data_IF_773693096947
#
_entry.id   IF_773693096947
#
_cell.length_a   1.000
_cell.length_b   1.000
_cell.length_c   1.000
_cell.angle_alpha   90.00
_cell.angle_beta   90.00
_cell.angle_gamma   90.00
#
_symmetry.space_group_name_H-M   'P 1'
#
loop_
_entity.id
_entity.type
_entity.pdbx_description
1 polymer ?
#
# COMPACT_ATOMS: atom_id res chain seq x y z
N UNK A 1 -9.50 -43.43 -15.05
CA UNK A 1 -10.81 -42.81 -14.75
C UNK A 1 -9.68 -40.89 -14.45
N UNK A 2 -9.61 -41.07 -16.34
CA UNK A 2 -9.17 -39.74 -16.71
C UNK A 2 -10.13 -39.31 -18.12
N UNK A 3 -10.80 -38.83 -17.76
CA UNK A 3 -11.17 -37.86 -19.20
C UNK A 3 -12.57 -37.14 -18.57
N UNK A 4 -12.27 -35.65 -18.20
CA UNK A 4 -13.56 -34.52 -18.65
C UNK A 4 -13.03 -33.21 -17.84
N UNK A 5 -12.06 -32.95 -18.61
CA UNK A 5 -11.82 -31.11 -18.43
C UNK A 5 -12.61 -30.71 -19.05
N UNK A 6 -13.35 -29.82 -18.76
CA UNK A 6 -14.45 -28.89 -19.31
C UNK A 6 -14.28 -28.43 -20.35
N UNK A 7 -15.58 -27.87 -21.48
CA UNK A 7 -15.03 -27.84 -22.93
C UNK A 7 -14.44 -26.24 -22.94
N UNK A 8 -14.43 -25.39 -22.38
CA UNK A 8 -13.61 -23.90 -21.83
C UNK A 8 -12.05 -24.50 -21.89
N UNK A 9 -11.80 -25.27 -21.13
CA UNK A 9 -10.39 -25.80 -21.14
C UNK A 9 -9.86 -25.95 -22.05
N UNK A 10 -10.11 -26.64 -23.02
CA UNK A 10 -9.85 -28.03 -24.31
C UNK A 10 -10.02 -26.39 -25.46
N UNK A 11 -10.90 -25.99 -25.37
CA UNK A 11 -10.91 -24.74 -26.86
C UNK A 11 -9.88 -23.56 -26.21
N UNK A 12 -9.69 -23.68 -25.10
CA UNK A 12 -8.43 -22.35 -24.95
C UNK A 12 -6.94 -22.81 -24.91
N UNK A 13 -6.78 -24.16 -24.79
CA UNK A 13 -5.39 -25.21 -25.03
C UNK A 13 -5.56 -25.26 -26.35
N UNK A 14 -6.25 -25.38 -27.36
CA UNK A 14 -6.31 -25.52 -28.78
C UNK A 14 -6.18 -24.78 -29.57
N UNK A 15 -6.58 -22.99 -28.82
CA UNK A 15 -6.36 -22.01 -29.60
C UNK A 15 -4.78 -21.43 -29.31
N UNK A 16 -4.16 -22.23 -28.07
CA UNK A 16 -2.85 -21.76 -27.82
C UNK A 16 -1.85 -22.63 -28.41
N UNK A 17 -1.86 -23.97 -28.92
CA UNK A 17 -1.45 -24.30 -29.87
C UNK A 17 -1.94 -24.47 -31.74
N UNK A 18 -2.72 -23.61 -32.00
CA UNK A 18 -2.99 -22.92 -33.31
C UNK A 18 -1.51 -22.31 -33.59
N UNK A 19 -0.48 -22.75 -34.96
CA UNK A 19 0.63 -22.12 -35.69
C UNK A 19 -0.26 -20.63 -35.72
N UNK A 20 0.43 -19.55 -35.51
CA UNK A 20 0.03 -17.99 -35.63
C UNK A 20 0.81 -17.84 -37.05
N UNK A 21 -0.37 -17.36 -37.85
CA UNK A 21 0.24 -17.29 -39.46
C UNK A 21 1.03 -16.52 -39.53
N UNK A 22 1.70 -16.97 -41.03
CA UNK A 22 3.51 -17.06 -41.13
C UNK A 22 3.95 -15.45 -41.92
N UNK A 23 2.49 -14.67 -40.96
CA UNK A 23 3.40 -13.33 -42.70
C UNK A 23 2.78 -11.69 -41.85
N UNK A 24 3.07 -11.63 -40.27
CA UNK A 24 3.00 -10.50 -39.18
C UNK A 24 4.35 -10.57 -38.81
N UNK A 25 5.55 -9.51 -38.52
CA UNK A 25 6.75 -9.72 -37.86
C UNK A 25 6.26 -9.36 -36.71
N UNK A 26 6.00 -10.54 -35.79
CA UNK A 26 6.15 -9.94 -34.51
C UNK A 26 6.74 -9.99 -33.86
N UNK A 27 6.98 -8.61 -33.15
CA UNK A 27 7.99 -8.03 -32.43
C UNK A 27 8.33 -9.39 -31.53
N UNK A 28 9.71 -9.38 -31.28
CA UNK A 28 10.09 -10.86 -30.04
C UNK A 28 9.43 -10.22 -29.15
N UNK A 29 8.74 -11.61 -28.34
CA UNK A 29 8.30 -11.09 -26.89
C UNK A 29 9.20 -10.64 -26.04
N UNK A 30 8.47 -9.14 -25.33
CA UNK A 30 9.83 -8.74 -24.34
C UNK A 30 10.03 -9.64 -23.38
N UNK A 31 11.44 -9.43 -22.86
CA UNK A 31 12.34 -10.28 -21.52
C UNK A 31 12.08 -9.84 -20.32
N UNK A 32 12.24 -8.23 -20.68
CA UNK A 32 12.23 -7.31 -19.76
C UNK A 32 10.97 -6.33 -19.93
N UNK A 33 10.03 -6.38 -18.65
CA UNK A 33 9.25 -4.94 -18.29
C UNK A 33 9.83 -4.25 -17.48
N UNK A 34 9.62 -3.14 -17.77
CA UNK A 34 9.95 -1.99 -16.31
C UNK A 34 8.86 -0.89 -16.33
N UNK A 35 7.99 -1.52 -15.35
CA UNK A 35 7.14 -0.96 -14.72
C UNK A 35 7.14 0.09 -14.01
N UNK A 36 6.18 1.33 -14.59
CA UNK A 36 6.74 2.92 -13.86
C UNK A 36 5.04 3.32 -13.66
N UNK A 37 5.10 3.20 -12.12
CA UNK A 37 3.84 3.91 -11.64
C UNK A 37 3.77 5.11 -11.58
N UNK A 38 2.99 6.36 -12.03
CA UNK A 38 3.31 7.54 -12.28
C UNK A 38 1.81 8.36 -11.87
N UNK A 39 1.77 9.70 -11.22
CA UNK A 39 0.95 10.43 -10.59
C UNK A 39 1.73 11.83 -10.63
N UNK A 40 1.50 12.60 -11.42
CA UNK A 40 1.70 14.29 -11.95
C UNK A 40 3.16 14.04 -12.68
N UNK A 41 4.02 12.94 -13.47
CA UNK A 41 5.13 13.37 -13.80
C UNK A 41 5.27 13.68 -15.75
N UNK A 42 4.50 14.27 -15.90
CA UNK A 42 4.24 14.40 -17.60
C UNK A 42 5.72 14.80 -17.99
N UNK A 43 6.28 15.50 -17.04
CA UNK A 43 7.63 16.37 -18.11
C UNK A 43 8.61 15.20 -18.20
N UNK A 44 8.89 13.97 -17.09
CA UNK A 44 9.41 13.12 -16.78
C UNK A 44 9.29 12.30 -17.99
N UNK A 45 8.42 11.72 -17.95
CA UNK A 45 7.86 10.56 -18.72
C UNK A 45 9.22 10.46 -20.16
N UNK A 46 8.99 11.50 -21.31
CA UNK A 46 9.79 11.84 -22.57
C UNK A 46 11.27 11.64 -21.78
N UNK A 47 11.26 11.51 -21.20
CA UNK A 47 13.06 12.00 -20.75
C UNK A 47 13.12 10.20 -20.08
N UNK A 48 12.54 9.67 -19.70
CA UNK A 48 12.92 8.11 -19.00
C UNK A 48 13.10 7.93 -20.19
N UNK A 49 11.87 7.48 -21.15
CA UNK A 49 11.86 6.94 -22.33
C UNK A 49 12.90 6.56 -23.46
N UNK A 50 13.34 7.97 -23.11
CA UNK A 50 14.83 8.23 -23.54
C UNK A 50 16.05 7.56 -23.21
N UNK A 51 16.20 7.56 -22.05
CA UNK A 51 17.07 6.81 -21.21
C UNK A 51 16.83 5.13 -21.17
N UNK A 52 15.89 5.01 -20.85
CA UNK A 52 15.48 3.24 -21.10
C UNK A 52 15.65 3.22 -22.69
N UNK A 53 15.34 3.52 -23.55
CA UNK A 53 15.88 3.40 -25.29
C UNK A 53 17.53 3.60 -24.96
N UNK A 54 18.25 4.18 -24.86
CA UNK A 54 19.33 4.12 -24.54
C UNK A 54 19.97 3.29 -23.51
N UNK A 55 20.06 2.57 -22.63
CA UNK A 55 20.77 1.70 -21.62
C UNK A 55 20.07 0.04 -21.98
N UNK A 56 18.63 0.08 -22.30
CA UNK A 56 18.40 -1.35 -22.94
C UNK A 56 18.59 -1.90 -24.27
N UNK A 57 19.32 -1.08 -24.97
CA UNK A 57 20.30 -1.77 -26.17
C UNK A 57 20.48 -2.78 -26.22
N UNK A 58 19.84 -4.15 -27.08
CA UNK A 58 20.32 -5.20 -27.20
C UNK A 58 19.44 -6.34 -26.16
N UNK A 59 18.19 -5.72 -25.21
CA UNK A 59 17.70 -6.67 -24.31
C UNK A 59 16.11 -6.12 -25.25
N UNK A 60 15.45 -7.48 -25.47
CA UNK A 60 14.21 -7.09 -25.67
C UNK A 60 13.17 -6.61 -24.82
N UNK A 61 12.99 -5.70 -24.92
CA UNK A 61 12.28 -5.04 -23.04
C UNK A 61 10.69 -4.35 -23.68
N UNK A 62 9.98 -3.76 -22.59
CA UNK A 62 8.73 -2.98 -22.64
C UNK A 62 8.31 -1.85 -21.57
N UNK A 63 8.09 -1.14 -21.73
CA UNK A 63 7.77 0.25 -20.34
C UNK A 63 6.48 0.02 -20.42
N UNK A 64 5.64 0.18 -19.36
CA UNK A 64 4.67 -0.02 -18.54
C UNK A 64 4.17 1.42 -17.86
N UNK A 65 3.76 1.96 -17.95
CA UNK A 65 3.26 3.41 -17.32
C UNK A 65 2.15 3.08 -16.67
N UNK A 66 1.81 3.00 -15.44
CA UNK A 66 0.97 2.72 -14.87
C UNK A 66 0.19 4.03 -14.07
N UNK A 67 -0.80 4.93 -14.59
CA UNK A 67 -0.82 6.36 -14.48
C UNK A 67 -2.43 5.99 -13.32
N UNK A 68 -2.37 7.30 -12.13
CA UNK A 68 -3.38 7.26 -11.61
C UNK A 68 -4.19 8.67 -11.48
N UNK A 69 -4.19 8.61 -12.69
CA UNK A 69 -5.36 9.40 -13.21
C UNK A 69 -4.92 10.34 -12.99
N UNK A 70 -3.62 11.01 -13.63
CA UNK A 70 -2.82 12.71 -13.42
C UNK A 70 -3.50 13.69 -14.00
N UNK A 71 -3.83 14.72 -13.37
CA UNK A 71 -4.71 15.72 -13.92
C UNK A 71 -3.60 16.81 -14.75
N UNK A 72 -2.13 16.31 -15.15
CA UNK A 72 -1.55 17.25 -15.16
C UNK A 72 -1.44 16.39 -17.07
N UNK A 73 -2.34 15.63 -17.36
CA UNK A 73 -1.98 15.29 -18.58
C UNK A 73 -0.47 14.27 -19.03
N UNK A 74 -0.21 13.36 -17.76
CA UNK A 74 0.77 12.09 -17.88
C UNK A 74 0.24 11.33 -18.74
N UNK A 75 -1.04 10.75 -18.57
CA UNK A 75 -1.62 9.50 -19.80
C UNK A 75 -1.75 10.05 -20.98
N UNK A 76 -1.75 11.58 -21.29
CA UNK A 76 -2.18 12.04 -22.76
C UNK A 76 -0.60 11.59 -23.22
N UNK A 77 0.35 11.77 -22.68
CA UNK A 77 1.94 12.48 -23.20
C UNK A 77 2.22 10.74 -22.85
N UNK A 78 1.95 10.06 -22.35
CA UNK A 78 2.21 8.51 -22.21
C UNK A 78 1.98 8.01 -23.48
N UNK A 79 0.77 7.97 -23.86
CA UNK A 79 0.04 7.64 -25.21
C UNK A 79 0.18 8.07 -26.16
N UNK A 80 0.37 9.14 -26.07
CA UNK A 80 1.53 9.95 -27.50
C UNK A 80 2.63 9.30 -27.79
N UNK A 81 3.59 8.91 -26.75
CA UNK A 81 4.58 7.94 -27.01
C UNK A 81 4.30 6.45 -27.19
N UNK A 82 3.39 5.77 -26.65
CA UNK A 82 3.17 4.61 -27.13
C UNK A 82 2.53 4.55 -28.75
N UNK A 83 2.29 5.65 -29.39
CA UNK A 83 1.62 5.39 -30.97
C UNK A 83 2.89 5.32 -31.39
N UNK A 84 4.06 6.47 -31.11
CA UNK A 84 4.97 6.34 -31.52
C UNK A 84 6.65 5.50 -31.74
N UNK A 85 6.43 4.52 -30.08
CA UNK A 85 7.09 3.45 -29.65
C UNK A 85 6.62 2.61 -29.07
N UNK A 86 6.33 1.45 -30.15
CA UNK A 86 5.65 -0.15 -29.90
C UNK A 86 5.98 -0.33 -28.69
N UNK A 87 7.09 -0.23 -27.69
CA UNK A 87 7.42 -1.00 -26.41
C UNK A 87 6.99 -0.01 -25.22
N UNK A 88 6.15 1.33 -25.46
CA UNK A 88 5.70 2.03 -24.67
C UNK A 88 4.39 1.60 -24.37
N UNK A 89 3.96 1.35 -22.91
CA UNK A 89 2.30 1.03 -22.45
C UNK A 89 2.13 2.11 -21.39
N UNK A 90 0.33 2.17 -21.78
CA UNK A 90 -0.24 3.13 -20.90
C UNK A 90 -0.77 2.74 -20.46
N UNK A 91 -1.24 2.11 -18.87
CA UNK A 91 -2.30 2.01 -18.63
C UNK A 91 -2.82 2.97 -17.11
N UNK A 92 -4.44 3.83 -17.99
CA UNK A 92 -4.58 4.90 -17.25
C UNK A 92 -5.60 4.01 -15.76
N UNK A 93 -5.71 4.08 -14.48
CA UNK A 93 -6.54 3.97 -13.54
C UNK A 93 -7.13 4.87 -12.74
N UNK A 94 -8.38 4.73 -13.53
CA UNK A 94 -9.92 5.60 -13.13
C UNK A 94 -10.23 5.42 -12.19
N UNK A 95 -10.66 6.37 -10.98
CA UNK A 95 -10.91 5.95 -9.84
C UNK A 95 -10.38 5.50 -8.97
N UNK A 96 -8.79 5.25 -8.89
CA UNK A 96 -8.23 3.96 -8.36
C UNK A 96 -6.43 4.42 -7.87
N UNK A 97 -5.99 4.90 -7.20
CA UNK A 97 -4.87 5.38 -6.24
C UNK A 97 -4.35 4.39 -5.42
N UNK A 98 -2.98 4.75 -5.95
CA UNK A 98 -1.80 3.48 -4.76
C UNK A 98 -0.03 3.03 -5.56
N UNK A 99 0.73 3.55 -5.37
CA UNK A 99 1.92 2.98 -6.15
C UNK A 99 1.82 1.80 -5.61
N UNK A 100 1.72 0.99 -5.01
CA UNK A 100 2.07 -0.32 -4.40
C UNK A 100 1.02 -1.38 -5.81
N UNK A 101 -0.63 -0.92 -5.74
CA UNK A 101 -1.42 -1.94 -6.74
C UNK A 101 -1.42 -1.21 -8.16
N UNK A 102 -0.63 -0.23 -8.34
CA UNK A 102 -0.10 0.57 -9.67
C UNK A 102 1.25 -0.82 -9.83
N UNK A 103 2.05 -0.83 -9.34
CA UNK A 103 3.05 -1.59 -9.84
C UNK A 103 2.35 -3.17 -10.26
N UNK A 104 1.63 -3.97 -8.87
CA UNK A 104 0.57 -4.95 -9.18
C UNK A 104 0.49 -5.21 -10.70
N UNK A 105 -1.04 -3.95 -11.25
CA UNK A 105 -1.32 -4.05 -11.90
C UNK A 105 -0.73 -3.92 -13.21
N UNK A 106 0.97 -3.23 -13.50
CA UNK A 106 1.68 -3.00 -14.22
C UNK A 106 2.31 -4.25 -14.64
N UNK A 107 2.57 -5.32 -13.75
CA UNK A 107 3.49 -6.74 -13.51
C UNK A 107 2.18 -7.49 -14.27
N UNK A 108 0.69 -7.53 -13.90
CA UNK A 108 0.16 -8.43 -14.33
C UNK A 108 -0.81 -8.69 -15.81
N UNK A 109 -0.43 -7.12 -16.13
CA UNK A 109 -0.62 -6.49 -18.17
C UNK A 109 0.47 -7.28 -18.66
N UNK A 110 1.86 -7.63 -18.54
CA UNK A 110 3.02 -8.50 -19.03
C UNK A 110 2.99 -9.65 -18.94
N UNK A 111 3.65 -10.03 -20.15
CA UNK A 111 4.15 -11.89 -20.07
C UNK A 111 5.29 -11.89 -19.85
N UNK A 112 6.48 -11.00 -19.57
CA UNK A 112 8.02 -10.88 -19.71
C UNK A 112 8.24 -11.99 -18.58
N UNK A 113 9.63 -12.36 -18.55
CA UNK A 113 10.20 -13.30 -17.49
C UNK A 113 11.15 -12.01 -16.60
N UNK A 114 11.10 -11.23 -16.95
CA UNK A 114 11.58 -10.58 -16.18
C UNK A 114 11.13 -9.07 -15.80
N UNK A 115 10.77 -8.57 -14.35
CA UNK A 115 10.07 -7.12 -14.05
C UNK A 115 11.28 -6.19 -13.27
N UNK A 116 10.96 -5.13 -13.91
CA UNK A 116 11.92 -4.24 -13.24
C UNK A 116 10.52 -3.04 -12.86
N UNK A 117 10.98 -2.93 -11.39
CA UNK A 117 10.13 -1.53 -11.13
C UNK A 117 11.09 -0.46 -10.57
N UNK A 118 10.48 0.70 -11.00
CA UNK A 118 11.17 2.47 -10.67
C UNK A 118 10.29 3.21 -10.91
N UNK A 119 10.92 4.44 -10.14
CA UNK A 119 9.97 5.48 -9.87
C UNK A 119 9.93 6.66 -11.49
N UNK A 120 9.26 7.49 -11.68
CA UNK A 120 9.36 8.22 -13.13
C UNK A 120 10.08 9.43 -12.85
N UNK A 121 10.53 9.71 -11.21
CA UNK A 121 10.90 11.18 -11.27
C UNK A 121 12.46 11.10 -11.50
N UNK A 122 13.10 10.20 -12.62
CA UNK A 122 14.66 10.37 -12.88
C UNK A 122 15.39 10.39 -11.66
N UNK A 123 14.83 9.76 -9.98
CA UNK A 123 15.81 10.31 -9.45
C UNK A 123 16.99 8.48 -9.24
N UNK A 124 16.28 7.67 -10.36
CA UNK A 124 16.76 6.31 -10.13
C UNK A 124 17.66 5.70 -11.38
N UNK A 125 18.98 5.51 -11.13
CA UNK A 125 19.82 5.01 -12.14
C UNK A 125 19.87 4.17 -13.08
N UNK A 126 18.61 4.29 -14.26
CA UNK A 126 18.12 3.70 -15.33
C UNK A 126 20.02 2.55 -16.11
N UNK A 127 20.69 3.08 -15.87
CA UNK A 127 22.17 2.38 -16.45
C UNK A 127 22.61 1.41 -15.48
N UNK A 128 21.54 0.80 -14.46
CA UNK A 128 21.98 -0.30 -13.24
C UNK A 128 21.29 -1.17 -14.48
N UNK A 129 19.80 -1.48 -14.86
CA UNK A 129 18.54 -2.16 -15.42
C UNK A 129 19.40 -3.56 -16.72
N UNK A 130 20.76 -3.07 -16.75
CA UNK A 130 21.47 -4.35 -17.52
C UNK A 130 21.89 -4.96 -16.84
N UNK A 131 22.88 -4.53 -15.60
CA UNK A 131 23.28 -5.31 -14.71
C UNK A 131 22.39 -6.11 -14.11
N UNK A 132 21.25 -5.38 -13.37
CA UNK A 132 20.30 -6.21 -12.83
C UNK A 132 19.75 -7.62 -13.51
N UNK A 133 19.61 -7.26 -14.38
CA UNK A 133 19.35 -7.99 -15.88
C UNK A 133 20.02 -9.18 -16.05
N UNK A 134 21.11 -9.05 -16.54
CA UNK A 134 21.98 -10.14 -16.16
C UNK A 134 22.52 -10.99 -15.16
N UNK A 135 22.56 -10.00 -13.50
CA UNK A 135 22.11 -11.07 -12.69
C UNK A 135 21.17 -11.90 -12.49
N UNK A 136 20.40 -11.69 -12.63
CA UNK A 136 18.84 -12.78 -12.94
C UNK A 136 18.86 -13.48 -13.48
N UNK A 137 19.80 -13.02 -14.87
CA UNK A 137 19.84 -14.21 -15.84
C UNK A 137 20.43 -15.07 -15.80
N UNK A 138 21.80 -15.17 -14.87
CA UNK A 138 23.09 -15.55 -14.73
C UNK A 138 23.30 -16.23 -13.85
N UNK A 139 22.45 -15.69 -12.76
CA UNK A 139 22.80 -15.96 -11.28
C UNK A 139 21.19 -16.76 -10.65
N UNK A 140 21.47 -17.95 -9.61
CA UNK A 140 20.52 -17.95 -9.01
C UNK A 140 19.27 -17.12 -8.00
N UNK A 141 19.38 -15.86 -8.51
CA UNK A 141 18.43 -14.69 -7.50
C UNK A 141 16.97 -14.68 -7.95
N UNK A 142 16.15 -14.61 -7.43
CA UNK A 142 14.73 -14.39 -7.19
C UNK A 142 14.84 -13.11 -7.26
N UNK A 143 15.31 -12.07 -6.93
CA UNK A 143 15.31 -10.46 -6.72
C UNK A 143 16.87 -9.56 -6.92
N UNK A 144 16.71 -8.62 -7.66
CA UNK A 144 17.85 -7.79 -7.89
C UNK A 144 17.49 -6.33 -6.89
N UNK A 145 17.92 -5.49 -5.82
CA UNK A 145 17.54 -4.11 -5.40
C UNK A 145 18.31 -3.13 -5.85
N UNK A 146 18.27 -2.09 -6.49
CA UNK A 146 18.61 -1.10 -6.22
C UNK A 146 18.89 -0.54 -4.66
N UNK A 147 20.18 -0.35 -4.00
CA UNK A 147 20.35 0.16 -2.62
C UNK A 147 21.09 1.58 -2.62
N UNK A 148 20.71 2.03 -2.00
CA UNK A 148 21.41 3.62 -1.13
C UNK A 148 21.97 3.21 -0.26
N UNK A 149 21.76 1.57 0.69
CA UNK A 149 22.78 2.12 1.54
C UNK A 149 23.67 0.89 1.31
N UNK A 150 23.54 0.35 0.65
CA UNK A 150 24.49 -0.65 0.14
C UNK A 150 25.83 -0.23 -0.29
N UNK A 151 27.30 -0.46 0.19
CA UNK A 151 28.60 -0.48 0.49
C UNK A 151 29.00 0.57 -0.64
N UNK A 152 29.01 1.52 -1.08
CA UNK A 152 28.90 3.04 -2.29
C UNK A 152 28.26 3.39 -2.58
N UNK A 153 26.89 3.13 -1.88
CA UNK A 153 25.61 4.06 -2.22
C UNK A 153 25.62 5.28 -1.21
N UNK A 154 24.82 6.52 -1.96
CA UNK A 154 24.96 7.76 -1.40
C UNK A 154 23.46 8.54 -1.36
N UNK A 155 23.23 9.13 -0.42
CA UNK A 155 21.59 10.04 -0.52
C UNK A 155 22.11 10.97 -0.87
N UNK A 156 22.86 11.40 -2.13
CA UNK A 156 22.85 13.15 -2.59
C UNK A 156 22.50 13.70 -2.16
N UNK A 157 21.54 14.25 -2.26
CA UNK A 157 21.19 15.73 -1.64
C UNK A 157 20.01 15.49 -0.47
N UNK A 158 19.83 14.52 -0.34
CA UNK A 158 18.59 14.08 0.57
C UNK A 158 19.06 14.62 2.11
N UNK A 159 17.91 15.62 2.56
CA UNK A 159 18.18 16.29 3.61
C UNK A 159 18.11 15.15 4.98
N UNK A 160 19.42 15.43 5.87
CA UNK A 160 19.14 14.60 6.98
C UNK A 160 17.68 14.33 7.64
N UNK A 161 16.99 14.67 7.85
CA UNK A 161 15.75 14.56 8.65
C UNK A 161 14.65 12.99 7.30
N UNK A 162 14.83 13.25 6.55
CA UNK A 162 14.44 12.09 5.49
C UNK A 162 15.41 11.06 5.47
N UNK A 163 16.64 11.11 5.83
CA UNK A 163 17.71 9.72 6.34
C UNK A 163 17.45 9.80 7.33
N UNK A 164 16.82 10.08 8.11
CA UNK A 164 16.85 9.64 9.78
C UNK A 164 15.36 8.86 9.52
N UNK A 165 14.20 9.43 9.01
CA UNK A 165 13.22 9.05 8.78
C UNK A 165 13.05 7.53 8.26
N UNK A 166 13.39 7.31 7.04
CA UNK A 166 14.40 6.10 6.18
C UNK A 166 14.97 5.20 7.06
N UNK A 167 16.08 5.96 7.96
CA UNK A 167 16.46 4.01 8.48
C UNK A 167 15.62 4.35 9.93
N UNK A 168 14.62 4.56 10.34
CA UNK A 168 13.26 4.09 10.88
C UNK A 168 12.36 2.93 10.53
N UNK A 169 12.28 3.81 8.65
CA UNK A 169 11.58 3.43 8.59
C UNK A 169 12.30 1.30 8.13
N UNK A 170 13.42 1.47 7.89
CA UNK A 170 14.44 0.37 8.07
C UNK A 170 14.55 -0.14 8.79
N UNK A 171 14.29 0.37 10.38
CA UNK A 171 14.02 -0.66 11.31
C UNK A 171 13.05 -1.30 11.94
N UNK A 172 11.67 -0.75 11.40
CA UNK A 172 10.38 -1.37 11.36
C UNK A 172 10.72 -2.32 10.19
N UNK A 173 10.96 -2.34 9.07
CA UNK A 173 11.08 -3.14 7.65
C UNK A 173 11.82 -4.87 8.97
N UNK A 174 12.35 -4.42 9.14
CA UNK A 174 12.97 -5.78 9.71
C UNK A 174 12.30 -6.14 10.64
N UNK A 175 11.23 -6.01 10.96
CA UNK A 175 10.49 -6.86 11.91
C UNK A 175 9.48 -7.89 11.22
N UNK A 176 8.79 -7.37 9.83
CA UNK A 176 8.65 -8.65 8.71
C UNK A 176 9.57 -8.92 8.01
N UNK A 177 10.39 -8.17 7.89
CA UNK A 177 11.25 -8.87 6.25
C UNK A 177 12.50 -9.54 6.78
N UNK A 178 12.31 -10.90 6.35
CA UNK A 178 12.81 -12.36 6.86
C UNK A 178 14.34 -11.82 5.99
N UNK A 179 15.05 -11.10 6.00
CA UNK A 179 16.31 -10.67 5.13
C UNK A 179 16.80 -9.36 5.63
N UNK A 180 18.27 -9.68 5.40
CA UNK A 180 19.23 -8.36 5.56
C UNK A 180 19.43 -7.75 4.56
N UNK A 181 18.39 -6.82 4.29
CA UNK A 181 18.31 -5.77 3.64
C UNK A 181 18.72 -4.67 3.85
N UNK A 182 20.01 -4.21 2.97
CA UNK A 182 19.96 -2.83 3.56
C UNK A 182 19.33 -1.27 3.52
N UNK A 183 18.15 -1.63 2.15
CA UNK A 183 17.35 -0.29 1.73
C UNK A 183 16.01 -0.78 1.32
N UNK A 184 15.47 -1.61 2.54
CA UNK A 184 13.95 -2.50 2.49
C UNK A 184 12.78 -1.51 1.72
N UNK A 185 12.97 -0.12 1.75
CA UNK A 185 12.56 0.91 1.25
C UNK A 185 12.62 1.22 -0.10
N UNK A 186 13.26 0.73 -1.09
CA UNK A 186 13.92 0.76 -2.16
C UNK A 186 12.65 0.42 -3.36
N UNK A 187 12.52 1.93 -4.17
CA UNK A 187 11.45 1.58 -5.31
C UNK A 187 12.19 1.16 -6.38
N UNK A 188 13.54 0.81 -6.64
CA UNK A 188 13.67 0.45 -7.66
C UNK A 188 14.44 -1.19 -7.16
N UNK A 189 14.09 -1.69 -8.50
CA UNK A 189 14.21 -3.29 -8.19
C UNK A 189 13.91 -4.27 -9.63
N UNK A 190 14.58 -5.55 -9.58
CA UNK A 190 13.80 -6.15 -10.29
C UNK A 190 13.53 -7.51 -9.56
N UNK A 191 13.31 -8.25 -10.50
CA UNK A 191 12.53 -9.86 -10.02
C UNK A 191 12.28 -10.70 -11.22
N UNK A 192 12.09 -11.78 -10.71
CA UNK A 192 11.95 -12.82 -11.81
C UNK A 192 10.38 -12.94 -11.51
N UNK A 193 9.48 -13.34 -12.80
CA UNK A 193 8.26 -13.54 -12.85
C UNK A 193 7.57 -14.05 -11.52
N UNK A 194 8.36 -15.64 -11.82
CA UNK A 194 8.09 -16.45 -11.07
C UNK A 194 7.68 -16.33 -9.49
N UNK A 195 8.67 -15.72 -9.11
CA UNK A 195 8.52 -14.97 -7.67
C UNK A 195 6.88 -14.14 -7.68
N UNK A 196 6.80 -13.29 -8.58
CA UNK A 196 5.68 -12.27 -8.64
C UNK A 196 4.64 -12.98 -8.27
N UNK A 197 4.34 -14.18 -9.36
CA UNK A 197 3.54 -15.51 -9.01
C UNK A 197 3.09 -15.74 -8.27
N UNK A 198 3.86 -16.09 -7.41
CA UNK A 198 4.17 -17.19 -6.10
C UNK A 198 3.56 -15.71 -5.12
N UNK A 199 3.74 -14.53 -5.09
CA UNK A 199 3.49 -13.58 -3.47
C UNK A 199 2.08 -12.77 -4.17
N UNK A 200 2.00 -12.48 -5.30
CA UNK A 200 0.65 -11.65 -5.76
C UNK A 200 -0.30 -12.21 -5.17
N UNK A 201 -0.81 -12.87 -4.44
CA UNK A 201 -1.98 -13.59 -4.15
C UNK A 201 -1.87 -13.43 -2.43
N UNK A 202 -0.95 -12.72 -2.20
CA UNK A 202 -0.72 -12.34 -0.84
C UNK A 202 0.18 -11.03 -0.55
N UNK A 203 0.17 -10.45 -1.81
CA UNK A 203 0.32 -8.88 -1.71
C UNK A 203 -1.07 -8.21 -0.64
N UNK A 204 -0.48 -7.34 0.17
CA UNK A 204 -1.78 -6.20 0.74
C UNK A 204 -2.00 -5.54 -0.50
N UNK A 205 -1.32 -5.07 -1.32
CA UNK A 205 -1.28 -4.06 -2.50
C UNK A 205 -1.17 -3.01 -1.93
N UNK A 206 -1.55 -2.48 -1.02
CA UNK A 206 -1.81 -1.17 -0.65
C UNK A 206 -0.24 -0.42 0.19
N UNK A 207 -0.39 0.67 0.31
CA UNK A 207 0.32 1.72 0.67
C UNK A 207 1.55 2.05 -0.46
N UNK A 208 2.85 2.33 -0.07
CA UNK A 208 4.33 3.01 -0.85
C UNK A 208 4.95 1.79 -0.93
N UNK A 209 5.05 0.53 -0.42
CA UNK A 209 6.27 -0.49 -0.43
C UNK A 209 6.52 -1.55 -0.82
N UNK A 210 6.18 -1.61 -2.07
CA UNK A 210 5.68 -2.96 -2.50
C UNK A 210 7.15 -4.02 -2.54
N UNK A 211 7.96 -3.54 -2.13
CA UNK A 211 9.22 -4.32 -2.09
C UNK A 211 9.46 -4.77 -0.88
N UNK A 212 9.14 -4.30 0.65
CA UNK A 212 8.38 -4.58 1.67
C UNK A 212 7.35 -6.08 1.70
N UNK A 213 6.43 -6.23 0.95
CA UNK A 213 5.24 -6.45 1.02
C UNK A 213 6.04 -7.62 0.36
N UNK A 214 6.14 -7.66 -0.76
CA UNK A 214 7.17 -9.10 -1.84
C UNK A 214 7.46 -9.73 -0.85
N UNK A 215 9.21 -9.10 0.30
CA UNK A 215 9.39 -10.29 0.92
C UNK A 215 9.16 -10.78 2.40
N UNK A 216 7.75 -9.77 2.62
CA UNK A 216 7.24 -9.90 3.68
C UNK A 216 6.19 -11.48 3.53
N UNK A 217 5.46 -11.13 1.92
CA UNK A 217 4.21 -12.20 1.66
C UNK A 217 5.35 -14.01 0.83
N UNK A 218 6.47 -13.80 0.73
CA UNK A 218 7.32 -14.86 0.72
C UNK A 218 7.38 -16.07 1.43
N UNK A 219 6.62 -17.15 0.86
CA UNK A 219 6.94 -18.51 2.03
C UNK A 219 7.72 -18.90 2.21
N UNK A 220 8.90 -18.50 1.46
CA UNK A 220 10.35 -19.04 1.58
C UNK A 220 11.31 -17.69 1.49
N UNK A 221 12.59 -17.90 1.98
CA UNK A 221 13.63 -16.77 1.90
C UNK A 221 13.80 -16.70 0.49
N UNK A 222 14.03 -15.17 0.30
CA UNK A 222 14.43 -14.87 -1.22
C UNK A 222 15.40 -14.72 -1.65
N UNK A 223 16.16 -15.41 -2.07
CA UNK A 223 17.61 -15.07 -3.30
C UNK A 223 18.09 -14.01 -3.63
N UNK A 224 18.22 -12.66 -3.49
CA UNK A 224 18.95 -11.27 -3.71
C UNK A 224 19.73 -10.92 -3.82
N UNK A 225 20.28 -10.08 -4.33
CA UNK A 225 21.50 -9.17 -4.21
C UNK A 225 21.22 -7.55 -4.21
N UNK A 226 22.17 -7.12 -3.77
CA UNK A 226 21.50 -5.48 -3.46
C UNK A 226 23.14 -4.90 -4.40
N UNK A 227 22.69 -3.68 -5.20
CA UNK A 227 23.97 -3.40 -6.06
C UNK A 227 23.68 -1.92 -5.55
N UNK A 228 24.70 -1.39 -4.88
CA UNK A 228 24.69 0.39 -4.61
C UNK A 228 24.55 1.14 -6.30
N UNK A 229 23.71 2.28 -5.43
CA UNK A 229 23.38 3.08 -6.26
C UNK A 229 23.59 4.78 -5.74
N UNK A 230 23.73 6.07 -6.35
CA UNK A 230 23.63 7.08 -5.94
C UNK A 230 22.13 8.13 -6.48
N UNK A 231 21.14 7.89 -4.87
CA UNK A 231 20.40 8.52 -4.96
C UNK A 231 20.41 10.07 -5.96
N UNK A 232 19.92 10.26 -7.36
CA UNK A 232 20.07 11.77 -8.27
C UNK A 232 19.28 12.66 -7.64
N UNK A 233 19.24 14.55 -7.75
CA UNK A 233 18.46 15.24 -7.78
C UNK A 233 16.97 14.83 -8.79
N UNK A 234 16.03 14.95 -8.06
CA UNK A 234 15.16 15.24 -8.84
C UNK A 234 15.06 16.45 -9.63
N UNK A 235 14.68 15.97 -10.95
CA UNK A 235 14.82 17.04 -12.50
C UNK A 235 12.99 18.33 -12.08
N UNK A 236 12.12 17.27 -12.04
CA UNK A 236 10.81 18.20 -11.87
C UNK A 236 10.21 17.05 -10.95
N UNK A 237 8.35 18.00 -9.85
CA UNK A 237 8.22 17.57 -9.40
C UNK A 237 7.76 17.64 -8.01
N UNK A 238 7.67 17.54 -6.92
CA UNK A 238 7.39 17.92 -5.26
C UNK A 238 7.57 16.57 -4.94
N UNK A 239 8.42 16.22 -3.52
CA UNK A 239 8.02 14.64 -2.97
C UNK A 239 6.80 15.02 -2.08
N UNK A 240 6.24 13.43 -2.67
CA UNK A 240 4.93 13.27 -1.79
C UNK A 240 5.14 12.64 -0.62
N UNK A 241 6.15 12.93 0.22
CA UNK A 241 6.44 11.69 1.72
C UNK A 241 5.97 12.95 2.55
N UNK A 242 4.26 12.67 2.59
CA UNK A 242 3.19 12.94 3.68
C UNK A 242 3.17 12.21 4.77
N UNK A 243 2.69 12.90 5.96
CA UNK A 243 2.68 11.94 7.12
C UNK A 243 1.59 10.57 7.01
N UNK A 244 0.56 10.69 5.90
CA UNK A 244 0.04 9.43 5.35
C UNK A 244 1.07 8.61 4.90
N UNK A 245 1.72 8.29 4.09
CA UNK A 245 2.70 7.20 3.58
C UNK A 245 3.36 7.11 4.67
N UNK A 246 3.76 7.47 6.30
CA UNK A 246 4.22 7.26 6.85
C UNK A 246 3.38 6.06 7.49
N UNK A 247 2.11 6.67 7.72
CA UNK A 247 0.92 5.67 8.56
C UNK A 247 0.89 4.50 7.16
N UNK A 248 0.56 4.71 6.36
CA UNK A 248 0.13 3.30 5.46
C UNK A 248 1.46 2.31 5.42
N UNK A 249 2.59 2.85 5.86
CA UNK A 249 3.87 2.36 5.95
C UNK A 249 3.61 1.31 6.90
N UNK A 250 3.01 1.97 8.20
CA UNK A 250 2.67 1.66 9.66
C UNK A 250 1.71 0.37 9.40
N UNK A 251 0.63 0.37 8.63
CA UNK A 251 -0.21 -0.10 8.55
C UNK A 251 0.18 -1.34 7.49
N UNK A 252 0.72 -1.56 7.15
CA UNK A 252 1.39 -2.39 6.48
C UNK A 252 2.49 -3.44 7.16
N UNK A 253 3.16 -2.73 8.00
CA UNK A 253 3.81 -3.64 9.11
C UNK A 253 3.02 -4.55 9.90
N UNK A 254 1.80 -3.76 10.52
CA UNK A 254 0.69 -4.13 11.58
C UNK A 254 0.37 -5.11 10.69
N UNK A 255 -0.39 -4.99 9.18
CA UNK A 255 -1.05 -6.48 8.51
C UNK A 255 0.00 -7.47 8.49
N UNK A 256 1.44 -7.20 8.57
CA UNK A 256 2.12 -8.34 8.02
C UNK A 256 2.79 -9.25 9.26
N UNK A 257 2.87 -8.38 10.13
CA UNK A 257 2.79 -8.97 11.90
C UNK A 257 1.19 -9.59 12.44
N UNK A 258 0.54 -9.11 12.37
CA UNK A 258 -1.32 -9.36 12.95
C UNK A 258 -2.30 -10.03 12.22
N UNK A 259 -1.78 -8.76 10.76
CA UNK A 259 -3.34 -9.12 9.97
C UNK A 259 -4.12 -10.71 9.59
N UNK A 260 -3.23 -11.77 9.64
CA UNK A 260 -4.11 -12.97 9.52
C UNK A 260 -4.76 -13.23 10.65
N UNK A 261 -4.79 -12.40 12.11
CA UNK A 261 -5.44 -12.92 13.17
C UNK A 261 -6.80 -12.00 13.44
N UNK A 262 -5.90 -10.48 13.11
CA UNK A 262 -6.94 -9.48 13.58
C UNK A 262 -6.83 -7.80 12.14
N UNK A 263 -7.74 -8.08 11.45
CA UNK A 263 -7.66 -6.77 10.48
C UNK A 263 -7.40 -5.82 11.10
N UNK A 264 -6.66 -5.20 10.11
CA UNK A 264 -5.75 -4.08 10.58
C UNK A 264 -6.41 -2.40 10.74
N UNK A 265 -7.58 -2.65 9.80
CA UNK A 265 -8.74 -1.75 10.06
C UNK A 265 -9.54 -1.46 11.30
N UNK A 266 -9.04 -2.84 11.68
CA UNK A 266 -9.83 -2.80 13.46
C UNK A 266 -8.69 -2.41 14.44
N UNK A 267 -7.13 -2.75 13.80
CA UNK A 267 -6.38 -2.13 14.98
C UNK A 267 -6.56 -0.69 15.21
N UNK A 268 -6.41 0.05 13.87
CA UNK A 268 -6.20 1.30 13.73
C UNK A 268 -7.77 2.01 14.33
N UNK A 269 -9.10 1.61 14.29
CA UNK A 269 -9.90 1.96 14.90
C UNK A 269 -10.00 1.47 16.30
N UNK A 270 -9.34 0.60 16.63
CA UNK A 270 -9.22 0.89 18.28
C UNK A 270 -7.96 1.38 18.71
N UNK A 271 -7.09 1.93 17.88
CA UNK A 271 -6.00 2.65 18.50
C UNK A 271 -6.69 3.95 18.41
N UNK A 272 -7.53 5.01 17.45
CA UNK A 272 -8.53 5.38 17.69
C UNK A 272 -9.31 6.02 18.99
N UNK A 273 -10.06 4.55 18.86
CA UNK A 273 -10.93 4.63 20.26
C UNK A 273 -10.03 5.02 21.56
N UNK A 274 -8.87 4.67 21.60
CA UNK A 274 -8.00 4.46 22.98
C UNK A 274 -7.42 6.05 22.83
N UNK A 275 -7.04 6.88 21.54
CA UNK A 275 -7.35 8.31 22.10
C UNK A 275 -8.48 8.92 22.03
N UNK A 276 -9.26 8.85 21.44
CA UNK A 276 -10.63 9.14 22.01
C UNK A 276 -10.99 9.40 23.83
N UNK A 277 -10.21 8.00 24.86
CA UNK A 277 -10.45 8.19 25.95
C UNK A 277 -9.48 9.17 26.33
N UNK A 278 -8.17 9.31 25.72
CA UNK A 278 -7.52 10.94 26.58
C UNK A 278 -8.20 11.89 26.08
N UNK A 279 -9.19 12.40 24.96
CA UNK A 279 -9.71 13.52 24.69
C UNK A 279 -10.92 13.67 25.66
N UNK A 280 -11.98 12.42 26.22
CA UNK A 280 -12.95 12.01 27.04
C UNK A 280 -12.15 12.83 28.42
N UNK A 281 -10.67 12.47 28.49
CA UNK A 281 -10.39 12.53 30.07
C UNK A 281 -9.98 14.25 30.17
N UNK A 282 -9.37 14.62 29.19
CA UNK A 282 -9.01 15.64 28.67
C UNK A 282 -10.46 17.20 29.06
N UNK A 283 -11.44 16.47 28.08
CA UNK A 283 -12.51 17.53 28.21
C UNK A 283 -13.08 17.28 29.23
N UNK A 284 -13.46 16.95 30.12
CA UNK A 284 -14.01 16.06 31.29
C UNK A 284 -13.06 17.20 32.48
N UNK A 285 -11.83 16.68 32.96
CA UNK A 285 -10.95 17.41 33.62
C UNK A 285 -11.30 19.20 33.34
N UNK A 286 -11.46 19.78 31.78
CA UNK A 286 -11.64 20.75 31.78
C UNK A 286 -12.83 21.51 32.26
N UNK A 287 -13.88 20.69 31.81
CA UNK A 287 -15.04 21.21 32.10
C UNK A 287 -15.14 20.60 33.42
N UNK A 288 -15.54 20.29 34.17
CA UNK A 288 -15.01 19.86 36.33
C UNK A 288 -14.63 21.35 36.38
N UNK A 289 -13.21 21.21 35.98
CA UNK A 289 -11.84 22.12 36.64
C UNK A 289 -12.26 23.64 36.41
N UNK A 290 -11.91 23.78 35.11
CA UNK A 290 -11.80 24.55 35.06
C UNK A 290 -13.16 25.80 34.97
N UNK A 291 -14.49 25.14 34.06
CA UNK A 291 -15.26 25.92 33.70
C UNK A 291 -16.91 25.74 34.92
N UNK A 292 -16.06 24.47 35.99
CA UNK A 292 -16.89 24.15 37.25
C UNK A 292 -18.40 23.58 37.03
N UNK A 293 -18.20 23.15 35.91
CA UNK A 293 -19.75 22.32 35.71
C UNK A 293 -19.90 21.02 36.62
N UNK A 294 -21.48 20.89 36.44
CA UNK A 294 -21.48 19.84 37.53
C UNK A 294 -21.12 18.78 36.38
N UNK A 295 -20.96 17.33 37.22
CA UNK A 295 -20.42 15.85 37.30
C UNK A 295 -21.03 15.55 35.58
N UNK A 296 -22.52 15.49 35.41
CA UNK A 296 -22.95 14.74 34.59
C UNK A 296 -22.89 15.44 33.40
N UNK A 297 -23.23 17.06 33.50
CA UNK A 297 -22.89 17.86 31.68
C UNK A 297 -21.91 17.60 31.31
N UNK A 298 -20.43 17.48 32.61
CA UNK A 298 -19.62 17.43 32.56
C UNK A 298 -18.48 16.35 31.65
N UNK A 299 -19.46 15.07 32.13
CA UNK A 299 -19.19 13.41 31.75
C UNK A 299 -20.15 13.68 29.96
N UNK A 300 -21.38 13.99 29.59
CA UNK A 300 -21.69 14.64 28.11
C UNK A 300 -21.15 14.99 27.64
N UNK A 301 -20.41 16.16 27.91
CA UNK A 301 -19.47 17.09 27.06
C UNK A 301 -18.13 16.27 26.41
N UNK A 302 -17.61 15.36 27.78
CA UNK A 302 -16.39 14.91 27.30
C UNK A 302 -16.40 13.70 26.29
N UNK A 303 -17.74 12.55 26.17
CA UNK A 303 -18.63 11.84 25.43
C UNK A 303 -19.06 12.36 24.46
N UNK A 304 -19.35 13.21 23.98
CA UNK A 304 -19.61 14.15 22.12
C UNK A 304 -18.10 14.27 22.11
N UNK A 305 -17.65 14.89 22.85
CA UNK A 305 -16.24 15.53 22.28
C UNK A 305 -15.30 14.20 21.42
N UNK A 306 -15.30 12.88 22.73
CA UNK A 306 -14.38 12.03 21.95
C UNK A 306 -14.70 11.40 21.31
N UNK A 307 -16.37 10.73 21.13
CA UNK A 307 -17.31 10.42 20.13
C UNK A 307 -16.80 11.13 18.70
N UNK A 308 -17.28 12.52 18.72
CA UNK A 308 -16.70 13.54 17.30
C UNK A 308 -15.34 13.36 16.76
N UNK A 309 -14.40 13.47 17.68
CA UNK A 309 -13.19 13.26 17.92
C UNK A 309 -12.88 11.75 17.01
N UNK A 310 -13.37 10.23 17.33
CA UNK A 310 -13.25 9.42 17.12
C UNK A 310 -14.04 9.26 15.79
N UNK A 311 -14.82 9.50 15.72
CA UNK A 311 -15.47 9.64 13.68
C UNK A 311 -15.07 10.69 12.74
N UNK A 312 -14.45 11.61 13.09
CA UNK A 312 -13.30 12.59 12.36
C UNK A 312 -12.14 11.88 12.15
N UNK A 313 -11.37 11.36 12.75
CA UNK A 313 -10.10 10.93 12.68
C UNK A 313 -10.42 8.96 12.18
N UNK A 314 -11.42 8.54 12.39
CA UNK A 314 -11.92 7.32 11.75
C UNK A 314 -12.11 7.95 10.10
N UNK A 315 -12.95 8.58 9.51
CA UNK A 315 -12.98 8.90 8.38
C UNK A 315 -11.79 9.67 7.55
N UNK A 316 -11.03 10.20 8.39
CA UNK A 316 -9.70 10.38 7.67
C UNK A 316 -8.72 9.18 7.80
N UNK A 317 -8.71 8.52 8.48
CA UNK A 317 -7.82 7.49 8.50
C UNK A 317 -8.37 5.77 8.23
N UNK A 318 -8.96 5.49 9.32
CA UNK A 318 -9.25 3.42 8.81
C UNK A 318 -10.18 4.03 7.79
N UNK A 319 -11.24 4.56 7.10
CA UNK A 319 -12.12 4.83 6.30
C UNK A 319 -11.74 5.34 4.92
N UNK A 320 -10.88 5.87 4.86
CA UNK A 320 -9.97 6.71 3.80
C UNK A 320 -10.58 6.90 2.52
N UNK A 321 -11.12 5.56 1.84
CA UNK A 321 -11.26 5.02 0.42
C UNK A 321 -12.62 5.23 0.71
N UNK A 322 -13.20 5.65 1.81
CA UNK A 322 -14.86 5.76 1.98
C UNK A 322 -15.33 6.90 2.52
N UNK A 323 -14.08 7.59 2.25
CA UNK A 323 -14.44 8.96 3.41
C UNK A 323 -15.84 9.64 2.54
N UNK A 324 -16.28 10.27 4.34
CA UNK A 324 -17.76 11.05 3.90
C UNK A 324 -17.36 12.70 3.44
N UNK A 325 -18.26 12.84 3.36
CA UNK A 325 -18.03 14.36 3.13
C UNK A 325 -19.12 14.73 2.96
N UNK A 326 -19.30 16.55 2.74
CA UNK A 326 -20.40 17.25 2.24
C UNK A 326 -21.98 16.78 3.62
N UNK A 327 -23.46 16.83 3.04
CA UNK A 327 -24.38 16.13 3.80
C UNK A 327 -23.95 14.76 4.35
N UNK A 328 -23.12 14.37 3.82
CA UNK A 328 -23.22 12.74 4.32
C UNK A 328 -21.89 12.54 5.35
N UNK A 329 -20.98 13.28 5.62
CA UNK A 329 -20.45 13.62 6.96
C UNK A 329 -21.61 13.75 8.02
N UNK A 330 -22.15 14.73 7.94
CA UNK A 330 -23.04 14.63 9.30
C UNK A 330 -24.14 13.40 9.24
N UNK A 331 -24.57 13.20 8.56
CA UNK A 331 -25.48 12.18 8.57
C UNK A 331 -24.64 10.07 9.18
N UNK A 332 -23.51 10.59 8.51
CA UNK A 332 -22.47 9.92 9.10
C UNK A 332 -22.27 9.87 10.52
N UNK A 333 -21.69 10.86 11.18
CA UNK A 333 -22.06 11.40 12.75
C UNK A 333 -22.68 10.98 13.73
N UNK A 334 -24.27 11.54 12.66
CA UNK A 334 -25.75 10.98 13.95
C UNK A 334 -25.38 9.05 13.60
N UNK A 335 -25.22 8.67 12.56
CA UNK A 335 -25.32 7.26 12.57
C UNK A 335 -24.14 6.60 13.63
N UNK A 336 -22.83 7.31 13.54
CA UNK A 336 -21.87 6.73 14.33
C UNK A 336 -22.09 6.82 16.22
N UNK A 337 -22.67 8.00 16.19
CA UNK A 337 -23.09 8.15 17.88
C UNK A 337 -24.55 7.35 18.18
N UNK A 338 -25.34 6.98 17.32
CA UNK A 338 -26.27 6.15 17.34
C UNK A 338 -25.43 4.22 17.67
N UNK A 339 -24.43 3.80 16.90
CA UNK A 339 -23.64 2.93 16.88
C UNK A 339 -22.88 2.52 18.26
N UNK A 340 -22.24 3.94 18.60
CA UNK A 340 -21.82 4.12 19.93
C UNK A 340 -22.26 4.05 21.14
N UNK A 341 -23.69 4.47 21.19
CA UNK A 341 -24.38 4.29 22.39
C UNK A 341 -24.91 3.07 22.08
N UNK A 342 -25.30 2.20 21.60
CA UNK A 342 -25.77 0.52 21.81
C UNK A 342 -24.39 0.43 22.17
N UNK A 343 -23.17 0.23 21.79
CA UNK A 343 -21.90 -0.32 22.10
C UNK A 343 -21.70 0.32 23.65
N UNK A 344 -22.11 1.13 24.17
CA UNK A 344 -21.70 1.59 25.08
C UNK A 344 -22.80 0.53 26.07
N UNK A 345 -24.19 0.63 25.86
CA UNK A 345 -24.94 -0.47 26.42
C UNK A 345 -24.12 -1.77 26.37
N UNK A 346 -23.58 -2.15 25.65
CA UNK A 346 -23.58 -3.67 25.21
C UNK A 346 -22.18 -3.90 26.20
N UNK A 347 -21.27 -2.94 26.14
CA UNK A 347 -19.85 -2.98 26.94
C UNK A 347 -20.40 -3.14 28.87
N UNK A 348 -21.38 -1.96 29.13
CA UNK A 348 -21.76 -2.40 30.54
C UNK A 348 -22.30 -3.04 31.01
N UNK A 349 -23.37 -4.20 29.88
CA UNK A 349 -24.23 -5.15 30.26
C UNK A 349 -23.12 -6.50 30.06
N UNK A 350 -21.78 -6.81 29.39
CA UNK A 350 -20.92 -7.32 29.48
C UNK A 350 -20.39 -7.55 30.27
N UNK A 351 -19.40 -6.31 30.66
CA UNK A 351 -18.77 -5.59 31.75
C UNK A 351 -19.49 -6.64 33.10
N UNK A 352 -20.94 -6.13 33.46
CA UNK A 352 -21.41 -6.31 34.25
C UNK A 352 -21.32 -7.92 34.57
N UNK A 353 -22.05 -8.42 33.93
CA UNK A 353 -22.26 -9.72 33.28
C UNK A 353 -20.35 -10.86 34.01
N UNK A 354 -19.74 -10.60 33.57
CA UNK A 354 -18.49 -10.89 34.09
C UNK A 354 -17.80 -10.55 35.40
N UNK A 355 -18.20 -9.38 36.14
CA UNK A 355 -17.74 -9.43 37.30
C UNK A 355 -18.81 -9.94 38.05
N UNK A 356 -19.87 -10.11 37.98
CA UNK A 356 -20.67 -11.05 38.76
C UNK A 356 -20.64 -12.60 38.88
N UNK A 357 -20.05 -12.69 37.59
CA UNK A 357 -19.47 -13.97 37.67
C UNK A 357 -18.10 -14.47 37.90
N UNK A 358 -17.50 -13.22 38.08
CA UNK A 358 -15.57 -13.77 38.76
C UNK A 358 -15.02 -13.29 39.48
N UNK A 359 -15.74 -11.82 39.78
CA UNK A 359 -15.39 -10.76 40.70
C UNK A 359 -14.46 -9.85 40.44
N UNK A 360 -13.55 -10.07 39.48
CA UNK A 360 -12.35 -9.39 38.35
C UNK A 360 -12.82 -8.13 38.24
N UNK A 361 -12.92 -7.36 38.67
CA UNK A 361 -13.07 -5.76 37.94
C UNK A 361 -11.94 -5.08 36.67
N UNK A 362 -11.10 -5.72 36.49
CA UNK A 362 -10.06 -5.32 35.33
C UNK A 362 -10.54 -6.37 34.33
N UNK A 363 -10.65 -7.90 34.69
CA UNK A 363 -11.49 -8.36 33.50
C UNK A 363 -12.80 -8.65 32.54
N UNK A 364 -13.27 -8.08 33.58
CA UNK A 364 -14.76 -7.33 33.66
C UNK A 364 -14.65 -5.78 32.61
N UNK A 365 -13.76 -5.33 33.13
CA UNK A 365 -13.17 -3.92 32.16
C UNK A 365 -13.12 -4.45 30.53
N UNK A 366 -11.68 -5.31 30.54
CA UNK A 366 -11.12 -5.78 29.26
C UNK A 366 -12.66 -5.95 28.71
N UNK A 367 -13.31 -7.15 28.72
CA UNK A 367 -14.33 -8.17 28.14
C UNK A 367 -15.19 -7.05 27.61
N UNK A 368 -15.99 -5.43 28.42
CA UNK A 368 -16.84 -5.11 28.06
C UNK A 368 -16.02 -3.96 27.00
N UNK A 369 -15.09 -3.63 27.24
CA UNK A 369 -14.09 -2.63 26.15
C UNK A 369 -13.89 -3.57 25.03
N UNK A 370 -13.76 -4.57 24.76
CA UNK A 370 -13.22 -5.72 23.91
C UNK A 370 -14.63 -5.68 23.00
N UNK A 371 -16.05 -6.04 23.74
CA UNK A 371 -17.12 -5.98 22.82
C UNK A 371 -17.90 -4.67 22.40
N UNK A 372 -17.86 -3.87 22.98
CA UNK A 372 -18.03 -2.88 22.86
C UNK A 372 -16.90 -2.06 21.19
N UNK A 373 -15.59 -1.97 21.41
CA UNK A 373 -14.92 -1.93 20.46
C UNK A 373 -15.10 -2.76 18.99
N UNK A 374 -15.24 -4.67 19.31
CA UNK A 374 -15.71 -4.64 18.24
C UNK A 374 -16.98 -4.76 17.49
N UNK A 375 -18.24 -4.35 18.41
CA UNK A 375 -19.44 -3.68 17.81
C UNK A 375 -19.29 -2.33 16.81
N UNK A 376 -18.60 -1.68 17.92
CA UNK A 376 -18.56 -0.19 17.01
C UNK A 376 -17.80 -0.42 16.16
N UNK A 377 -17.27 -1.56 15.90
CA UNK A 377 -16.54 -1.80 14.02
C UNK A 377 -17.36 -1.93 13.27
N UNK A 378 -17.60 -3.18 13.87
CA UNK A 378 -18.04 -4.01 13.07
C UNK A 378 -19.75 -3.08 12.47
N UNK A 379 -20.35 -2.72 13.17
CA UNK A 379 -21.81 -1.89 13.00
C UNK A 379 -21.29 -0.85 11.87
N UNK A 380 -20.57 0.14 12.74
CA UNK A 380 -19.73 1.24 11.50
C UNK A 380 -19.33 1.32 10.18
N UNK A 381 -18.95 0.36 9.82
CA UNK A 381 -18.29 -0.41 8.76
C UNK A 381 -19.62 -0.74 7.99
N UNK A 382 -20.12 -1.00 8.24
CA UNK A 382 -21.74 -1.84 7.72
C UNK A 382 -23.01 -0.71 7.42
N UNK A 383 -23.08 0.20 8.75
CA UNK A 383 -23.80 1.14 8.42
C UNK A 383 -23.50 3.04 8.18
N UNK A 384 -22.42 3.43 9.30
CA UNK A 384 -21.66 4.35 8.70
C UNK A 384 -20.68 4.72 7.01
N UNK A 385 -20.04 3.94 7.44
CA UNK A 385 -18.89 3.82 5.82
C UNK A 385 -19.64 2.66 5.18
N UNK A 386 -20.41 2.47 4.83
CA UNK A 386 -21.16 1.72 3.63
C UNK A 386 -20.44 1.94 2.23
N UNK A 387 -20.06 0.48 2.04
CA UNK A 387 -19.45 0.39 0.22
C UNK A 387 -20.81 0.53 -0.66
N UNK A 388 -20.31 1.39 -1.51
CA UNK A 388 -21.57 1.74 -2.44
C UNK A 388 -20.76 0.74 -3.76
N UNK A 389 -22.22 -0.22 -3.50
CA UNK A 389 -22.37 -1.32 -5.02
C UNK A 389 -22.33 -0.12 -6.00
#
# INVERSE_FOLDING_TARGET
>A
MADRLPAVTRAATEAIERPVPAAVPVPLPAELTVVVPTFNERDNIPLLVERLQKMLKGIAWEVVFVDDDSPDGTAEVTRALARRYPNVRCIQRIGRRGLASACVEGVLSSAAPYIAVMDADLQHDASMLPAMFDMLRNKPLDIVIGSRFAGGGDFGSMGQRRVRISRLGNRLARLVVKADLTDPMSGFFMLKRSLFDRVVRSLSAQGYKILVDIFASSPKPLAFSELAFTFRERLHGESKLDTLVAFEYLELVVDKLIGHIVPVRFVVFSAIGGLGLVVHLAVLAISLKLLGLGFPVSQGMATIAAMTCNFGLNNILTYRDRQLRGWKLFCGLLSFYAVCSIGAVANVGIAFYVFRSDQSWWLAGVAGAAVGAVWNYAISSVFTWRVKQ
#
